data_IF_096269041372
#
_entry.id   IF_096269041372
#
_cell.length_a   1.000
_cell.length_b   1.000
_cell.length_c   1.000
_cell.angle_alpha   90.00
_cell.angle_beta   90.00
_cell.angle_gamma   90.00
#
_symmetry.space_group_name_H-M   'P 1'
#
loop_
_entity.id
_entity.type
_entity.pdbx_description
1 polymer ?
#
# COMPACT_ATOMS: atom_id res chain seq x y z
N UNK A 1 -0.64 21.69 30.41
CA UNK A 1 -0.98 20.79 28.98
C UNK A 1 0.34 20.83 28.09
N UNK A 2 0.28 19.29 28.43
CA UNK A 2 1.34 18.95 26.74
C UNK A 2 0.18 18.93 25.69
N UNK A 3 0.84 19.65 24.86
CA UNK A 3 0.17 19.37 23.14
C UNK A 3 0.65 18.28 22.55
N UNK A 4 -0.01 17.26 22.77
CA UNK A 4 0.08 15.62 22.63
C UNK A 4 0.00 15.84 20.94
N UNK A 5 0.78 16.76 19.98
CA UNK A 5 0.68 16.33 18.63
C UNK A 5 2.19 15.23 18.04
N UNK A 6 1.37 14.43 17.59
CA UNK A 6 2.07 13.71 16.75
C UNK A 6 2.94 14.42 15.85
N UNK A 7 4.17 14.42 16.51
CA UNK A 7 5.44 15.33 15.51
C UNK A 7 5.29 14.31 14.35
N UNK A 8 5.40 14.58 12.95
CA UNK A 8 5.26 13.98 11.74
C UNK A 8 6.98 14.52 11.47
N UNK A 9 7.92 13.69 11.31
CA UNK A 9 9.31 13.49 10.68
C UNK A 9 9.41 14.41 9.64
N UNK A 10 8.35 15.17 9.06
CA UNK A 10 8.28 16.00 7.68
C UNK A 10 7.84 16.81 7.77
N UNK A 11 7.74 18.33 7.61
CA UNK A 11 7.55 19.21 7.28
C UNK A 11 6.03 18.86 6.59
N UNK A 12 4.97 19.80 6.47
CA UNK A 12 3.55 19.77 5.86
C UNK A 12 4.08 19.91 4.03
N UNK A 13 4.31 20.88 3.36
CA UNK A 13 5.10 20.95 2.67
C UNK A 13 5.83 19.48 2.22
N UNK A 14 6.71 19.26 3.00
CA UNK A 14 7.59 18.04 2.60
C UNK A 14 6.98 16.66 2.16
N UNK A 15 6.34 16.58 2.63
CA UNK A 15 5.25 15.22 2.89
C UNK A 15 4.35 15.14 1.45
N UNK A 16 4.26 16.78 1.28
CA UNK A 16 3.61 16.64 -0.17
C UNK A 16 4.00 16.41 -0.97
N UNK A 17 5.34 17.34 -1.40
CA UNK A 17 6.44 16.90 -2.50
C UNK A 17 6.62 15.09 -2.42
N UNK A 18 6.83 14.61 -1.42
CA UNK A 18 7.69 13.07 -1.49
C UNK A 18 6.06 11.90 -2.31
N UNK A 19 4.48 12.70 -1.31
CA UNK A 19 3.48 12.31 -2.07
C UNK A 19 3.19 12.38 -3.57
N UNK A 20 4.05 13.77 -4.00
CA UNK A 20 3.91 14.05 -5.04
C UNK A 20 4.25 13.33 -6.06
N UNK A 21 5.71 13.38 -5.53
CA UNK A 21 7.47 12.64 -6.08
C UNK A 21 6.58 10.66 -6.57
N UNK A 22 5.90 10.80 -5.55
CA UNK A 22 5.36 8.95 -5.36
C UNK A 22 4.24 9.04 -6.71
N UNK A 23 3.37 9.75 -6.06
CA UNK A 23 2.29 10.22 -7.41
C UNK A 23 2.83 9.99 -8.83
N UNK A 24 3.11 11.06 -9.24
CA UNK A 24 4.24 10.94 -10.59
C UNK A 24 5.32 10.04 -11.43
N UNK A 25 5.61 9.30 -10.22
CA UNK A 25 6.30 8.13 -10.47
C UNK A 25 5.47 6.79 -10.85
N UNK A 26 4.56 6.87 -10.20
CA UNK A 26 3.49 5.85 -10.73
C UNK A 26 3.11 6.35 -11.83
N UNK A 27 2.32 7.68 -12.30
CA UNK A 27 1.86 7.83 -13.51
C UNK A 27 3.43 7.48 -14.65
N UNK A 28 3.98 7.90 -14.52
CA UNK A 28 5.32 7.54 -15.25
C UNK A 28 4.97 6.26 -15.82
N UNK A 29 5.48 5.00 -14.51
CA UNK A 29 5.73 3.65 -14.70
C UNK A 29 4.59 3.25 -15.20
N UNK A 30 3.28 3.90 -15.30
CA UNK A 30 1.25 3.09 -16.06
C UNK A 30 1.75 3.54 -17.57
N UNK A 31 2.73 4.95 -17.79
CA UNK A 31 2.56 4.93 -19.25
C UNK A 31 3.55 3.78 -19.65
N UNK A 32 5.01 3.76 -18.90
CA UNK A 32 5.71 2.80 -19.90
C UNK A 32 4.95 1.25 -20.03
N UNK A 33 4.51 0.85 -19.17
CA UNK A 33 4.08 -0.48 -18.60
C UNK A 33 3.26 -0.65 -19.93
N UNK A 34 2.20 0.67 -20.43
CA UNK A 34 1.07 0.29 -21.46
C UNK A 34 2.28 0.68 -22.82
N UNK A 35 3.49 1.21 -22.92
CA UNK A 35 4.07 0.83 -24.18
C UNK A 35 4.50 -0.17 -24.31
N UNK A 36 5.17 -1.09 -22.84
CA UNK A 36 5.86 -2.49 -22.96
C UNK A 36 4.97 -3.25 -23.45
N UNK A 37 3.52 -3.02 -22.89
CA UNK A 37 2.61 -4.11 -23.20
C UNK A 37 1.77 -4.01 -24.73
N UNK A 38 1.61 -3.13 -25.37
CA UNK A 38 1.73 -2.98 -26.70
C UNK A 38 3.07 -2.85 -27.37
N UNK A 39 4.06 -3.27 -27.17
CA UNK A 39 5.17 -3.67 -27.53
C UNK A 39 5.19 -5.33 -27.88
N UNK A 40 5.19 -6.08 -26.54
CA UNK A 40 5.08 -7.23 -26.21
C UNK A 40 3.68 -8.02 -26.97
N UNK A 41 2.96 -7.48 -26.94
CA UNK A 41 1.92 -7.93 -28.22
C UNK A 41 2.05 -7.57 -29.35
N UNK A 42 2.43 -6.62 -29.93
CA UNK A 42 2.91 -6.52 -31.24
C UNK A 42 4.21 -7.30 -32.06
N UNK A 43 5.19 -6.74 -31.08
CA UNK A 43 6.24 -7.98 -31.39
C UNK A 43 6.11 -10.06 -31.45
N UNK A 44 5.54 -10.51 -30.37
CA UNK A 44 5.32 -11.65 -30.17
C UNK A 44 4.26 -12.08 -30.45
N UNK A 45 3.18 -11.35 -31.06
CA UNK A 45 2.10 -11.60 -31.58
C UNK A 45 1.06 -12.30 -30.74
N UNK A 46 0.98 -11.82 -29.80
CA UNK A 46 0.49 -12.46 -28.54
C UNK A 46 -1.05 -11.78 -28.00
N UNK A 47 -2.12 -12.71 -27.42
CA UNK A 47 -3.37 -12.32 -27.92
C UNK A 47 -3.17 -11.11 -26.19
N UNK A 48 -3.57 -9.68 -26.41
CA UNK A 48 -3.69 -8.53 -25.19
C UNK A 48 -4.28 -8.91 -24.13
N UNK A 49 -5.64 -10.07 -24.44
CA UNK A 49 -5.79 -9.95 -23.43
C UNK A 49 -4.87 -11.26 -22.41
N UNK A 50 -4.30 -12.14 -23.17
CA UNK A 50 -2.74 -12.90 -22.27
C UNK A 50 -1.79 -11.89 -21.42
N UNK A 51 -1.40 -10.79 -22.21
CA UNK A 51 -0.69 -10.18 -21.67
C UNK A 51 -1.41 -9.24 -20.09
N UNK A 52 -2.20 -8.72 -20.72
CA UNK A 52 -3.00 -8.28 -19.83
C UNK A 52 -3.69 -8.90 -18.31
N UNK A 53 -3.66 -10.42 -18.98
CA UNK A 53 -4.17 -11.04 -17.73
C UNK A 53 -3.13 -11.15 -16.70
N UNK A 54 -1.49 -11.58 -17.33
CA UNK A 54 -0.67 -11.61 -16.65
C UNK A 54 -0.19 -10.40 -15.62
N UNK A 55 -0.39 -9.27 -16.25
CA UNK A 55 -0.08 -7.93 -15.63
C UNK A 55 -1.14 -7.57 -14.53
N UNK A 56 -1.95 -7.81 -14.67
CA UNK A 56 -3.32 -7.88 -13.74
C UNK A 56 -3.00 -8.91 -12.67
N UNK A 57 -2.59 -9.84 -13.13
CA UNK A 57 -2.03 -11.21 -11.91
C UNK A 57 -1.14 -10.81 -10.74
N UNK A 58 -0.16 -10.14 -11.75
CA UNK A 58 0.87 -9.67 -10.83
C UNK A 58 0.94 -8.63 -9.69
N UNK A 59 0.11 -7.97 -10.55
CA UNK A 59 -0.76 -6.71 -10.03
C UNK A 59 -1.25 -6.90 -8.76
N UNK A 60 -1.93 -7.68 -8.54
CA UNK A 60 -2.78 -8.10 -7.64
C UNK A 60 -2.32 -9.24 -6.63
N UNK A 61 -1.21 -9.65 -7.05
CA UNK A 61 -0.09 -10.30 -6.20
C UNK A 61 0.59 -9.23 -5.50
N UNK A 62 1.43 -8.25 -5.56
CA UNK A 62 2.23 -7.10 -5.21
C UNK A 62 1.51 -6.36 -4.18
N UNK A 63 0.43 -6.38 -4.78
CA UNK A 63 -0.66 -5.19 -3.88
C UNK A 63 -1.02 -5.99 -2.75
N UNK A 64 -1.31 -7.17 -2.37
CA UNK A 64 -1.90 -8.00 -1.41
C UNK A 64 -0.32 -8.25 -0.08
N UNK A 65 0.92 -8.46 -0.69
CA UNK A 65 1.80 -8.90 -0.27
C UNK A 65 2.23 -7.74 -0.11
N UNK A 66 3.03 -6.36 -0.58
CA UNK A 66 3.06 -4.86 0.28
C UNK A 66 2.07 -4.30 0.66
N UNK A 67 0.36 -4.38 0.53
CA UNK A 67 -0.32 -4.33 1.77
C UNK A 67 -0.71 -5.01 2.82
N UNK A 68 -0.73 -6.11 2.66
CA UNK A 68 -0.14 -6.91 4.40
C UNK A 68 0.84 -6.13 5.34
N UNK A 69 1.96 -6.53 4.29
CA UNK A 69 3.72 -6.01 5.06
C UNK A 69 3.13 -4.61 5.77
N UNK A 70 2.64 -3.42 4.65
CA UNK A 70 2.41 -2.22 5.31
C UNK A 70 1.33 -2.21 6.69
N UNK A 71 0.49 -2.98 6.67
CA UNK A 71 -0.63 -2.66 7.57
C UNK A 71 0.34 -3.53 9.28
N UNK A 72 1.07 -4.70 9.22
CA UNK A 72 1.54 -5.23 9.97
C UNK A 72 2.52 -3.64 10.48
N UNK A 73 3.96 -3.58 9.67
CA UNK A 73 4.38 -2.38 10.30
C UNK A 73 3.77 -1.35 10.48
N UNK A 74 2.62 -0.86 10.57
CA UNK A 74 1.61 0.16 11.21
C UNK A 74 0.96 -0.53 12.25
N UNK A 75 0.41 -1.35 12.61
CA UNK A 75 0.13 -1.84 13.90
C UNK A 75 0.88 -1.93 14.94
N UNK A 76 2.26 -2.80 14.45
CA UNK A 76 3.13 -2.55 15.44
C UNK A 76 3.54 -1.16 16.14
N UNK A 77 3.45 -0.13 14.98
CA UNK A 77 3.73 0.97 15.01
C UNK A 77 3.21 1.88 16.47
N UNK A 78 1.56 1.98 15.77
CA UNK A 78 0.29 2.60 16.69
C UNK A 78 0.50 1.33 17.64
N UNK A 79 0.23 0.34 18.01
CA UNK A 79 0.36 -0.57 19.50
C UNK A 79 1.35 0.37 20.35
N UNK A 80 2.59 0.43 20.01
CA UNK A 80 3.72 0.95 20.79
C UNK A 80 3.14 2.32 21.43
N UNK A 81 2.71 2.78 20.12
CA UNK A 81 2.66 4.43 20.76
C UNK A 81 1.48 4.78 21.40
N UNK A 82 0.34 3.87 20.94
CA UNK A 82 -0.77 3.63 22.03
C UNK A 82 -0.51 2.87 23.35
N UNK A 83 0.19 2.27 23.67
CA UNK A 83 0.60 1.07 24.61
C UNK A 83 1.51 2.70 25.58
N UNK A 84 2.41 3.30 25.01
CA UNK A 84 3.01 4.29 25.82
C UNK A 84 2.05 5.25 26.57
N UNK A 85 1.05 5.83 25.65
CA UNK A 85 0.27 7.07 25.45
C UNK A 85 -0.59 6.88 26.50
N UNK A 86 -2.01 5.75 26.10
CA UNK A 86 -2.80 5.09 26.65
C UNK A 86 -2.45 3.81 28.30
N UNK A 87 -1.55 3.62 28.73
CA UNK A 87 -1.43 2.45 29.65
C UNK A 87 -2.30 2.00 30.33
N UNK A 88 -3.42 2.48 30.17
CA UNK A 88 -4.76 2.19 31.17
C UNK A 88 -6.01 2.50 30.14
N UNK A 89 -6.03 2.30 28.86
CA UNK A 89 -7.45 2.58 27.89
C UNK A 89 -7.15 1.62 27.44
N UNK A 90 -7.80 -0.06 27.62
CA UNK A 90 -7.41 -0.74 26.39
C UNK A 90 -8.65 -0.98 25.73
N UNK A 91 -9.74 -0.16 25.80
CA UNK A 91 -11.10 -0.85 25.04
C UNK A 91 -10.85 0.07 24.05
N UNK A 92 -9.98 1.57 23.84
CA UNK A 92 -9.98 2.13 22.72
C UNK A 92 -8.31 1.33 22.08
N UNK A 93 -7.68 0.79 22.24
CA UNK A 93 -6.77 0.20 21.42
C UNK A 93 -6.84 -1.10 20.69
N UNK A 94 -7.91 -1.47 21.17
CA UNK A 94 -8.87 -2.45 20.49
C UNK A 94 -9.77 -2.02 19.49
N UNK A 95 -10.63 -1.04 19.64
CA UNK A 95 -11.13 -1.03 18.09
C UNK A 95 -10.24 -0.27 17.16
N UNK A 96 -8.97 0.14 17.24
CA UNK A 96 -8.42 0.70 15.96
C UNK A 96 -7.67 -1.31 15.50
N UNK A 97 -6.89 -1.55 16.59
CA UNK A 97 -6.77 -2.83 15.79
C UNK A 97 -7.30 -3.70 15.24
N UNK A 98 -9.17 -3.13 15.38
CA UNK A 98 -10.05 -4.26 14.41
C UNK A 98 -9.75 -3.83 13.13
N UNK A 99 -9.56 -2.60 12.97
CA UNK A 99 -9.95 -2.19 11.29
C UNK A 99 -8.81 -2.17 10.80
N UNK A 100 -7.55 -2.74 11.55
CA UNK A 100 -6.17 -3.15 10.72
C UNK A 100 -6.17 -4.39 10.25
N UNK A 101 -6.73 -4.79 11.42
CA UNK A 101 -7.12 -6.70 11.17
C UNK A 101 -8.23 -6.64 10.10
N UNK A 102 -8.84 -6.24 9.55
CA UNK A 102 -9.80 -6.37 8.45
C UNK A 102 -9.50 -5.84 7.67
N UNK A 103 -8.30 -4.75 7.27
CA UNK A 103 -7.34 -4.35 5.89
C UNK A 103 -6.43 -5.35 5.63
N UNK A 104 -5.52 -5.99 6.74
CA UNK A 104 -4.99 -7.53 6.63
C UNK A 104 -5.18 -8.51 6.05
N UNK A 105 -6.89 -9.09 6.39
CA UNK A 105 -7.68 -9.69 5.75
C UNK A 105 -7.75 -9.92 4.70
N UNK A 106 -8.38 -8.42 3.95
CA UNK A 106 -8.37 -8.58 2.37
C UNK A 106 -7.09 -8.35 1.75
N UNK A 107 -5.86 -8.18 2.17
CA UNK A 107 -4.78 -8.21 1.30
C UNK A 107 -4.17 -9.23 1.40
N UNK A 108 -4.42 -9.93 2.51
CA UNK A 108 -4.39 -11.67 2.66
C UNK A 108 -4.91 -12.47 1.98
N UNK A 109 -6.74 -11.87 1.77
CA UNK A 109 -7.29 -12.88 0.58
C UNK A 109 -6.92 -12.76 -0.70
N UNK A 110 -6.25 -11.24 -0.93
CA UNK A 110 -5.90 -11.03 -2.28
C UNK A 110 -4.42 -12.30 -2.52
N UNK A 111 -3.83 -12.05 -1.32
CA UNK A 111 -2.25 -13.25 -1.55
C UNK A 111 -2.95 -14.87 -1.79
N UNK A 112 -3.74 -15.00 -1.31
CA UNK A 112 -3.89 -16.51 -0.52
C UNK A 112 -5.07 -16.81 -1.85
N UNK A 113 -5.38 -16.24 -2.80
CA UNK A 113 -6.01 -16.64 -4.17
C UNK A 113 -5.10 -17.12 -5.50
N UNK A 114 -4.33 -17.45 -5.30
CA UNK A 114 -3.75 -18.17 -5.73
C UNK A 114 -2.41 -17.40 -6.75
N UNK A 115 -2.44 -15.97 -7.21
CA UNK A 115 -2.28 -15.31 -8.06
C UNK A 115 -0.89 -15.75 -8.09
N UNK A 116 0.00 -16.40 -7.40
CA UNK A 116 1.56 -16.32 -7.54
C UNK A 116 1.36 -17.63 -8.76
N UNK A 117 1.41 -18.60 -8.46
CA UNK A 117 1.28 -20.09 -9.23
C UNK A 117 1.12 -19.82 -10.33
N UNK A 118 -0.64 -18.96 -10.50
CA UNK A 118 -1.63 -18.65 -12.01
C UNK A 118 -0.22 -17.76 -12.42
N UNK A 119 -0.01 -16.39 -11.76
CA UNK A 119 0.64 -15.36 -12.84
C UNK A 119 2.26 -16.33 -13.28
N UNK A 120 2.88 -17.25 -12.54
CA UNK A 120 4.26 -18.15 -12.93
C UNK A 120 3.87 -18.99 -14.02
N UNK A 121 2.88 -19.55 -13.79
CA UNK A 121 2.08 -20.29 -15.23
C UNK A 121 1.98 -19.58 -16.23
N UNK A 122 1.22 -18.35 -16.54
CA UNK A 122 1.20 -17.51 -17.70
C UNK A 122 2.52 -16.94 -18.13
N UNK A 123 3.60 -17.21 -16.98
CA UNK A 123 5.47 -16.64 -17.45
C UNK A 123 5.67 -17.75 -18.64
N UNK A 124 5.52 -19.08 -18.27
CA UNK A 124 6.35 -19.58 -18.30
C UNK A 124 7.20 -20.20 -20.52
N UNK A 125 6.90 -19.58 -21.14
CA UNK A 125 6.77 -19.70 -22.21
C UNK A 125 7.63 -18.19 -23.15
N UNK A 126 7.22 -17.33 -22.40
CA UNK A 126 8.58 -15.96 -22.60
C UNK A 126 9.57 -15.23 -22.13
N UNK A 127 10.80 -15.39 -22.30
CA UNK A 127 11.83 -14.80 -21.81
C UNK A 127 12.24 -13.32 -21.03
N UNK A 128 12.44 -12.66 -22.48
CA UNK A 128 12.83 -11.46 -21.96
C UNK A 128 11.45 -10.40 -22.04
N UNK A 129 10.89 -10.02 -22.76
CA UNK A 129 10.04 -8.88 -22.81
C UNK A 129 8.90 -9.29 -21.48
N UNK A 130 8.81 -10.36 -20.84
CA UNK A 130 8.03 -10.79 -19.55
C UNK A 130 8.63 -10.20 -18.49
N UNK A 131 9.83 -10.21 -18.39
CA UNK A 131 10.67 -9.94 -17.18
C UNK A 131 10.87 -8.54 -17.44
N UNK A 132 10.75 -8.08 -18.57
CA UNK A 132 10.56 -6.56 -18.55
C UNK A 132 9.32 -6.13 -17.52
N UNK A 133 8.29 -6.51 -18.84
CA UNK A 133 6.56 -6.46 -17.82
C UNK A 133 6.72 -6.60 -16.54
N UNK A 134 6.89 -7.71 -15.63
CA UNK A 134 7.33 -7.84 -14.15
C UNK A 134 8.58 -7.17 -13.52
N UNK A 135 9.55 -6.96 -14.28
CA UNK A 135 10.40 -5.21 -13.46
C UNK A 135 9.42 -4.22 -12.95
N UNK A 136 8.89 -3.40 -14.13
CA UNK A 136 8.13 -2.53 -14.32
C UNK A 136 6.65 -2.68 -13.56
N UNK A 137 6.17 -3.66 -13.37
CA UNK A 137 4.77 -3.86 -12.26
C UNK A 137 5.84 -3.77 -10.96
N UNK A 138 7.05 -4.39 -10.56
CA UNK A 138 7.19 -4.32 -9.53
C UNK A 138 7.76 -2.65 -9.01
N UNK A 139 8.23 -2.33 -9.77
CA UNK A 139 8.70 -0.66 -9.81
C UNK A 139 7.20 0.10 -8.92
N UNK A 140 6.31 -0.20 -9.74
CA UNK A 140 5.41 0.43 -9.66
C UNK A 140 4.64 0.16 -8.40
N UNK A 141 4.48 -1.00 -8.07
CA UNK A 141 4.35 -1.84 -6.98
C UNK A 141 5.07 -0.86 -5.33
N UNK A 142 6.23 -1.21 -5.90
CA UNK A 142 7.62 -0.44 -4.98
C UNK A 142 6.43 1.25 -4.74
N UNK A 143 6.86 1.81 -5.46
CA UNK A 143 6.20 3.27 -5.48
C UNK A 143 4.80 3.88 -4.81
N UNK A 144 3.87 2.70 -5.13
CA UNK A 144 2.75 2.77 -4.58
C UNK A 144 2.96 2.17 -2.81
N UNK A 145 3.89 1.35 -2.17
CA UNK A 145 4.04 1.17 -0.85
C UNK A 145 4.68 2.33 -0.58
N UNK A 146 5.31 3.19 -1.00
CA UNK A 146 6.14 4.48 -0.72
C UNK A 146 4.58 5.23 -0.34
N UNK A 147 3.38 5.46 -1.73
CA UNK A 147 2.81 6.56 -1.35
C UNK A 147 1.69 6.04 -0.21
N UNK A 148 1.13 4.90 -0.39
CA UNK A 148 0.92 3.91 0.99
C UNK A 148 1.26 3.86 2.43
N UNK A 149 2.09 4.42 2.38
CA UNK A 149 2.63 4.20 3.72
C UNK A 149 2.85 5.70 4.32
N UNK A 150 3.10 6.68 3.39
CA UNK A 150 3.29 7.88 4.00
C UNK A 150 1.97 8.49 4.37
N UNK A 151 0.75 8.27 3.12
CA UNK A 151 -0.62 8.40 3.09
C UNK A 151 -0.74 8.16 4.51
N UNK A 152 -1.11 6.93 4.57
CA UNK A 152 -1.88 6.29 5.94
C UNK A 152 -1.09 6.99 7.37
N UNK A 153 0.56 6.45 7.42
CA UNK A 153 1.41 6.91 8.61
C UNK A 153 1.12 8.28 8.84
N UNK A 154 1.32 9.45 7.89
CA UNK A 154 1.29 11.06 8.12
C UNK A 154 -0.22 12.02 7.80
N UNK A 155 -1.02 11.26 6.98
CA UNK A 155 -1.86 11.95 7.06
C UNK A 155 -3.22 11.14 7.81
N UNK A 156 -3.73 10.25 7.36
CA UNK A 156 -5.30 9.18 7.69
C UNK A 156 -4.83 9.16 9.04
N UNK A 157 -3.66 8.58 10.00
CA UNK A 157 -3.52 8.20 10.85
C UNK A 157 -3.98 9.62 11.81
N UNK A 158 -2.65 10.59 11.63
CA UNK A 158 -2.43 12.25 12.44
C UNK A 158 -4.42 12.45 12.60
N UNK A 159 -5.17 12.56 11.28
CA UNK A 159 -6.36 12.76 11.59
C UNK A 159 -7.73 12.24 12.29
N UNK A 160 -7.26 10.62 12.42
CA UNK A 160 -8.05 9.84 13.04
C UNK A 160 -7.27 10.15 14.30
N UNK A 161 -6.82 10.60 14.73
CA UNK A 161 -5.54 10.40 16.08
C UNK A 161 -6.49 11.86 16.53
N UNK A 162 -6.71 13.33 15.86
CA UNK A 162 -7.39 14.55 16.56
C UNK A 162 -9.26 14.16 16.43
N UNK A 163 -9.53 13.63 15.72
CA UNK A 163 -10.67 13.01 16.12
C UNK A 163 -10.83 11.80 17.43
N UNK A 164 -10.35 11.08 17.52
CA UNK A 164 -10.54 10.53 18.79
C UNK A 164 -10.25 11.17 19.76
N UNK A 165 -9.18 12.28 20.10
CA UNK A 165 -8.95 13.05 21.22
C UNK A 165 -9.90 13.95 21.44
N UNK A 166 -10.28 14.44 20.25
CA UNK A 166 -11.46 15.71 20.06
C UNK A 166 -12.93 14.93 21.11
N UNK A 167 -12.90 13.66 20.76
CA UNK A 167 -14.16 13.07 21.27
C UNK A 167 -14.16 12.92 22.46
N UNK A 168 -12.97 12.30 23.19
CA UNK A 168 -12.44 11.96 24.67
C UNK A 168 -12.93 13.28 25.79
N UNK A 169 -12.22 14.66 24.78
CA UNK A 169 -12.43 16.14 25.12
C UNK A 169 -14.28 16.48 25.83
N UNK A 170 -15.01 15.84 25.15
CA UNK A 170 -16.15 15.93 25.01
C UNK A 170 -16.95 15.23 25.35
N UNK A 171 -16.93 14.38 25.89
CA UNK A 171 -16.98 13.32 27.21
C UNK A 171 -17.18 13.40 28.30
N UNK A 172 -16.24 14.62 28.85
CA UNK A 172 -15.62 14.86 30.24
C UNK A 172 -16.78 15.92 30.70
N UNK A 173 -17.78 16.64 30.04
CA UNK A 173 -18.79 17.31 30.44
C UNK A 173 -19.99 16.92 30.60
#
# INVERSE_FOLDING_TARGET
MHKDEIKTYYDGDELIDILRDHEDNIITFNNELNELKDNVTANHSIDSKAVNNYVECFTKYYEGKTGSKLIKDFENTIHWKLLQKHKNNVAEVKQWSSCFLSLARQFKEMEEGYPEQRCYSLATHYPEAFDALLAKVQLRDLYMYGYNYFYIAYTVLPKLYKEVNNKTKTRTT
#
